data_IF_244421153777
#
_entry.id   IF_244421153777
#
_cell.length_a   1.000
_cell.length_b   1.000
_cell.length_c   1.000
_cell.angle_alpha   90.00
_cell.angle_beta   90.00
_cell.angle_gamma   90.00
#
_symmetry.space_group_name_H-M   'P 1'
#
loop_
_entity.id
_entity.type
_entity.pdbx_description
1 polymer ?
#
# COMPACT_ATOMS: atom_id res chain seq x y z
N UNK A 1 39.55 -40.26 -34.31
CA UNK A 1 39.27 -40.09 -33.95
C UNK A 1 38.51 -38.97 -33.70
N UNK A 2 38.32 -38.83 -33.16
CA UNK A 2 37.67 -38.83 -32.70
C UNK A 2 37.43 -38.32 -32.23
N UNK A 3 37.07 -38.02 -32.29
CA UNK A 3 36.71 -37.62 -31.39
C UNK A 3 36.18 -36.80 -30.78
N UNK A 4 36.08 -36.61 -30.99
CA UNK A 4 35.89 -35.61 -30.32
C UNK A 4 34.94 -35.45 -30.29
N UNK A 5 34.91 -35.45 -30.08
CA UNK A 5 34.10 -35.17 -29.52
C UNK A 5 33.59 -34.66 -28.93
N UNK A 6 33.57 -34.27 -29.05
CA UNK A 6 32.75 -33.59 -28.32
C UNK A 6 32.17 -33.65 -27.69
N UNK A 7 32.08 -33.02 -27.34
CA UNK A 7 31.48 -32.92 -27.33
C UNK A 7 31.39 -31.94 -26.86
N UNK A 8 30.91 -32.02 -25.66
CA UNK A 8 29.98 -31.59 -25.69
C UNK A 8 29.96 -30.82 -25.35
N UNK A 9 29.79 -30.62 -24.97
CA UNK A 9 29.36 -29.63 -24.32
C UNK A 9 28.42 -28.64 -24.33
N UNK A 10 27.77 -29.06 -25.09
CA UNK A 10 26.43 -28.52 -25.24
C UNK A 10 25.77 -28.33 -23.50
N UNK A 11 25.94 -29.12 -22.32
CA UNK A 11 25.55 -29.22 -21.62
C UNK A 11 25.32 -27.43 -20.81
N UNK A 12 26.55 -27.25 -20.83
CA UNK A 12 26.57 -25.48 -20.50
C UNK A 12 25.21 -24.81 -20.18
N UNK A 13 24.87 -25.18 -21.06
CA UNK A 13 23.40 -23.43 -21.94
C UNK A 13 22.35 -24.13 -20.64
N UNK A 14 22.59 -25.04 -20.06
CA UNK A 14 21.08 -25.48 -19.33
C UNK A 14 21.52 -24.77 -17.68
N UNK A 15 22.70 -24.31 -17.50
CA UNK A 15 23.00 -23.62 -16.27
C UNK A 15 22.48 -22.64 -16.00
N UNK A 16 22.78 -21.53 -17.47
CA UNK A 16 22.24 -20.02 -17.54
C UNK A 16 20.80 -20.58 -17.23
N UNK A 17 20.39 -20.87 -18.06
CA UNK A 17 18.62 -20.96 -17.85
C UNK A 17 18.29 -21.03 -16.46
N UNK A 18 18.90 -21.89 -15.83
CA UNK A 18 18.17 -22.24 -14.30
C UNK A 18 18.55 -20.46 -13.42
N UNK A 19 19.22 -20.15 -13.60
CA UNK A 19 20.02 -18.56 -12.81
C UNK A 19 18.76 -17.67 -12.58
N UNK A 20 17.92 -17.50 -13.52
CA UNK A 20 16.80 -16.54 -13.58
C UNK A 20 15.59 -17.18 -13.38
N UNK A 21 15.42 -18.70 -12.88
CA UNK A 21 14.43 -19.01 -12.59
C UNK A 21 14.28 -18.66 -10.99
N UNK A 22 15.53 -18.71 -10.58
CA UNK A 22 15.60 -18.43 -9.24
C UNK A 22 15.38 -17.41 -8.65
N UNK A 23 14.94 -15.87 -9.71
CA UNK A 23 14.49 -14.54 -8.92
C UNK A 23 13.36 -14.23 -8.61
N UNK A 24 12.55 -14.84 -7.87
CA UNK A 24 11.07 -13.80 -7.69
C UNK A 24 10.97 -12.93 -7.37
N UNK A 25 10.04 -11.81 -8.00
CA UNK A 25 9.68 -10.76 -7.67
C UNK A 25 8.84 -10.23 -6.25
N UNK A 26 9.22 -9.94 -5.71
CA UNK A 26 8.40 -9.43 -4.41
C UNK A 26 7.65 -8.56 -4.22
N UNK A 27 6.83 -8.03 -3.58
CA UNK A 27 5.82 -7.37 -3.59
C UNK A 27 6.68 -6.15 -2.50
N UNK A 28 6.40 -4.98 -3.15
CA UNK A 28 6.83 -3.74 -1.82
C UNK A 28 6.40 -3.75 -0.93
N UNK A 29 7.25 -3.60 0.23
CA UNK A 29 6.11 -4.08 1.66
C UNK A 29 5.65 -2.21 1.80
N UNK A 30 4.88 -2.03 2.69
CA UNK A 30 4.68 -0.95 2.74
C UNK A 30 4.30 -1.15 4.57
N UNK A 31 5.06 -1.92 5.13
CA UNK A 31 4.63 -1.67 7.28
C UNK A 31 5.21 -1.19 7.83
N UNK A 32 5.31 -0.33 8.56
CA UNK A 32 5.89 0.69 9.60
C UNK A 32 4.96 1.88 9.58
N UNK A 33 5.70 2.41 10.29
CA UNK A 33 5.29 4.30 10.46
C UNK A 33 4.76 5.08 9.47
N UNK A 34 3.44 5.34 9.28
CA UNK A 34 3.54 6.66 8.15
C UNK A 34 2.38 7.13 8.86
N UNK A 35 3.01 8.61 7.93
CA UNK A 35 2.26 10.43 8.26
C UNK A 35 1.13 10.63 7.73
N UNK A 36 -0.30 10.74 7.48
CA UNK A 36 -1.20 10.89 6.76
C UNK A 36 -1.73 12.34 7.08
N UNK A 37 -2.01 13.11 5.93
CA UNK A 37 -2.52 14.22 5.97
C UNK A 37 -3.85 14.27 5.52
N UNK A 38 -5.21 14.64 5.72
CA UNK A 38 -6.41 14.74 5.42
C UNK A 38 -6.59 16.15 5.18
N UNK A 39 -6.91 16.40 3.77
CA UNK A 39 -7.01 17.86 3.41
C UNK A 39 -8.94 17.81 2.55
N UNK A 40 -9.60 18.80 3.56
CA UNK A 40 -11.20 18.66 3.51
C UNK A 40 -11.07 19.92 1.98
N UNK A 41 -11.70 19.10 1.20
CA UNK A 41 -12.05 20.21 -0.07
C UNK A 41 -13.77 20.47 0.27
N UNK A 42 -14.46 19.45 0.35
CA UNK A 42 -15.89 19.85 0.25
C UNK A 42 -16.17 19.82 1.78
N UNK A 43 -17.31 20.37 2.22
CA UNK A 43 -17.92 20.13 3.36
C UNK A 43 -17.43 20.88 4.99
N UNK A 44 -18.06 21.06 6.18
CA UNK A 44 -17.23 21.84 7.34
C UNK A 44 -16.58 21.01 7.71
N UNK A 45 -15.95 20.54 7.62
CA UNK A 45 -15.00 19.47 8.60
C UNK A 45 -13.68 20.37 8.35
N UNK A 46 -12.56 20.16 9.35
CA UNK A 46 -11.30 20.85 9.74
C UNK A 46 -10.83 20.79 7.99
N UNK A 47 -10.07 22.35 7.76
CA UNK A 47 -9.53 22.21 6.42
C UNK A 47 -8.11 21.43 6.10
N UNK A 48 -7.51 20.65 7.37
CA UNK A 48 -6.60 20.15 7.15
C UNK A 48 -5.88 19.36 8.29
N UNK A 49 -5.47 18.04 8.71
CA UNK A 49 -5.05 17.97 9.74
C UNK A 49 -4.45 16.27 9.73
N UNK A 50 -3.18 16.20 10.30
CA UNK A 50 -2.35 14.84 10.40
C UNK A 50 -2.27 14.17 11.01
N UNK A 51 -2.37 13.07 11.00
CA UNK A 51 -2.43 11.37 12.16
C UNK A 51 -1.02 10.43 11.73
N UNK A 52 -0.31 10.29 12.47
CA UNK A 52 0.38 8.92 12.46
C UNK A 52 -0.77 7.34 12.57
N UNK A 53 -0.39 7.05 11.70
CA UNK A 53 -0.79 5.12 11.65
C UNK A 53 0.51 4.21 11.51
N UNK A 54 0.07 2.97 11.86
CA UNK A 54 0.84 2.07 11.72
C UNK A 54 0.34 1.13 10.70
N UNK A 55 1.41 0.18 9.17
CA UNK A 55 0.64 -0.49 8.57
C UNK A 55 1.79 -1.71 8.80
N UNK A 56 0.50 -2.96 9.28
CA UNK A 56 1.59 -3.87 9.35
C UNK A 56 0.72 -5.79 9.02
N UNK A 57 1.39 -5.91 7.75
CA UNK A 57 1.07 -7.07 6.62
C UNK A 57 0.18 -6.29 5.95
N UNK A 58 0.02 -5.71 5.19
CA UNK A 58 -1.00 -4.73 4.30
C UNK A 58 -2.52 -4.15 4.90
N UNK A 59 -2.61 -4.10 6.49
CA UNK A 59 -3.71 -3.54 6.99
C UNK A 59 -3.04 -2.22 7.89
N UNK A 60 -4.01 -1.41 8.42
CA UNK A 60 -3.66 -0.61 8.88
C UNK A 60 -4.29 -0.74 10.11
N UNK A 61 -3.10 -0.57 11.55
CA UNK A 61 -3.46 -0.93 12.91
C UNK A 61 -4.37 0.57 13.25
N UNK A 62 -5.30 0.14 14.02
CA UNK A 62 -6.06 0.87 14.83
C UNK A 62 -5.25 1.10 15.87
N UNK A 63 -5.20 2.80 16.43
CA UNK A 63 -4.49 3.35 17.82
C UNK A 63 -5.78 3.64 18.36
N UNK A 64 -6.74 3.38 18.43
CA UNK A 64 -7.80 3.64 19.46
C UNK A 64 -9.05 2.79 19.79
N UNK A 65 -10.13 3.96 19.38
CA UNK A 65 -11.21 3.26 19.34
C UNK A 65 -11.72 2.96 17.72
N UNK A 66 -11.18 3.51 17.37
CA UNK A 66 -11.61 3.62 15.74
C UNK A 66 -11.53 2.05 14.99
N UNK A 67 -13.01 2.02 14.10
CA UNK A 67 -12.31 0.74 13.69
C UNK A 67 -12.39 0.52 11.94
N UNK A 68 -11.08 0.05 11.75
CA UNK A 68 -10.31 -0.33 9.97
C UNK A 68 -10.45 -1.09 10.01
N UNK A 69 -11.12 -1.13 8.26
CA UNK A 69 -11.75 -2.56 7.42
C UNK A 69 -10.63 -1.76 5.66
N UNK A 70 -10.25 -2.83 5.35
CA UNK A 70 -9.55 -3.35 3.98
C UNK A 70 -8.41 -3.32 4.28
N UNK A 71 -7.37 -2.48 3.28
CA UNK A 71 -6.16 -3.05 2.92
C UNK A 71 -5.28 -2.75 2.39
N UNK A 72 -4.32 -2.64 2.25
CA UNK A 72 -3.04 -2.36 1.23
C UNK A 72 -2.73 -3.08 0.44
N UNK A 73 -3.34 -3.14 -1.17
CA UNK A 73 -2.63 -4.72 -2.18
C UNK A 73 -1.16 -4.41 -2.07
N UNK A 74 -0.71 -5.35 -2.59
CA UNK A 74 0.94 -5.65 -2.63
C UNK A 74 1.29 -4.34 -3.61
N UNK A 75 0.34 -4.21 -4.86
CA UNK A 75 0.82 -3.04 -5.55
C UNK A 75 0.43 -1.85 -5.33
N UNK A 76 0.57 -1.58 -3.48
CA UNK A 76 -0.25 -0.04 -3.06
C UNK A 76 -1.27 0.24 -3.02
N UNK A 77 -2.11 -0.53 -3.96
CA UNK A 77 -3.45 0.34 -4.15
C UNK A 77 -4.66 -0.16 -2.53
N UNK A 78 -5.03 1.11 -2.31
CA UNK A 78 -5.29 1.25 -1.13
C UNK A 78 -6.81 1.61 -1.05
N UNK A 79 -7.82 0.60 -0.46
CA UNK A 79 -9.36 0.68 -0.05
C UNK A 79 -9.42 0.41 1.29
N UNK A 80 -9.81 1.56 2.10
CA UNK A 80 -9.89 1.34 3.67
C UNK A 80 -11.38 1.94 4.17
N UNK A 81 -12.28 1.58 4.78
CA UNK A 81 -13.35 2.14 5.49
C UNK A 81 -12.99 2.05 7.03
N UNK A 82 -13.38 3.56 7.66
CA UNK A 82 -13.17 3.75 9.13
C UNK A 82 -14.39 4.12 9.78
N UNK A 83 -14.84 3.65 10.87
CA UNK A 83 -15.75 4.01 11.72
C UNK A 83 -15.45 4.48 13.11
N UNK A 84 -15.91 5.40 13.81
CA UNK A 84 -15.70 5.78 15.22
C UNK A 84 -17.00 6.63 15.54
N UNK A 85 -17.06 6.30 16.96
CA UNK A 85 -18.39 6.99 17.18
C UNK A 85 -19.17 7.06 16.02
N UNK A 86 -19.51 8.51 16.32
CA UNK A 86 -20.77 8.93 15.16
C UNK A 86 -20.14 9.10 13.61
N UNK A 87 -19.38 8.99 13.44
CA UNK A 87 -18.25 9.26 12.31
C UNK A 87 -18.12 8.01 11.78
N UNK A 88 -18.12 7.81 10.38
CA UNK A 88 -17.54 7.02 9.41
C UNK A 88 -16.92 7.38 8.03
N UNK A 89 -16.09 7.18 7.60
CA UNK A 89 -16.05 7.35 6.55
C UNK A 89 -15.12 6.13 5.21
N UNK A 90 -14.19 6.93 4.12
CA UNK A 90 -13.65 5.55 3.28
C UNK A 90 -12.71 6.54 2.77
N UNK A 91 -11.85 5.97 2.26
CA UNK A 91 -10.58 6.66 1.30
C UNK A 91 -10.20 5.42 0.62
N UNK A 92 -9.83 5.76 -0.74
CA UNK A 92 -8.93 4.58 -1.88
C UNK A 92 -8.07 6.05 -2.28
N UNK A 93 -6.73 5.42 -2.84
CA UNK A 93 -5.64 5.58 -3.31
C UNK A 93 -4.66 4.58 -3.73
N UNK A 94 -3.60 5.03 -3.88
CA UNK A 94 -2.39 4.68 -3.85
C UNK A 94 -0.85 4.56 -2.96
N UNK A 95 -0.25 3.94 -2.48
CA UNK A 95 0.64 4.23 -1.51
C UNK A 95 2.13 3.86 -2.58
N UNK A 96 2.93 4.59 -2.92
CA UNK A 96 4.37 3.98 -3.10
C UNK A 96 5.25 3.74 -2.07
N UNK A 97 6.90 3.81 -2.90
CA UNK A 97 7.67 3.08 -1.63
C UNK A 97 7.67 4.43 -0.27
N UNK A 98 7.63 5.54 -0.58
CA UNK A 98 8.09 6.62 0.33
C UNK A 98 6.41 7.69 0.66
N UNK A 99 5.95 7.52 -0.05
CA UNK A 99 4.97 8.30 -0.32
C UNK A 99 2.72 8.11 -1.09
N UNK A 100 2.39 8.63 -0.45
CA UNK A 100 1.22 8.38 -1.17
C UNK A 100 0.04 9.14 -1.29
N UNK A 101 -1.31 8.94 -2.18
CA UNK A 101 -2.05 9.99 -1.90
C UNK A 101 -3.31 9.47 -2.89
N UNK A 102 -4.84 9.92 -2.38
CA UNK A 102 -5.91 9.43 -2.72
C UNK A 102 -6.71 10.24 -2.76
N UNK A 103 -8.13 9.92 -2.21
CA UNK A 103 -9.26 10.79 -2.42
C UNK A 103 -10.12 9.92 -0.58
N UNK A 104 -10.92 10.66 -0.15
CA UNK A 104 -11.52 9.93 1.13
C UNK A 104 -12.83 10.75 1.54
N UNK A 105 -13.80 9.93 1.50
CA UNK A 105 -15.04 11.20 1.65
C UNK A 105 -15.77 9.89 3.07
N UNK A 106 -16.62 10.76 3.88
CA UNK A 106 -17.20 10.43 5.27
C UNK A 106 -18.01 11.42 5.92
N UNK A 107 -18.90 11.01 6.61
CA UNK A 107 -19.90 11.70 7.81
C UNK A 107 -19.29 11.82 8.97
N UNK A 108 -19.01 12.97 9.41
CA UNK A 108 -17.81 13.21 10.74
C UNK A 108 -19.18 14.14 11.04
N UNK A 109 -19.49 13.54 12.20
CA UNK A 109 -20.25 13.92 13.68
C UNK A 109 -21.57 14.71 12.88
N UNK A 110 -22.23 14.03 11.63
CA UNK A 110 -23.29 14.78 11.39
C UNK A 110 -22.89 15.66 10.36
N UNK A 111 -21.71 15.99 9.81
CA UNK A 111 -21.47 16.63 8.50
C UNK A 111 -20.64 15.81 7.59
N UNK A 112 -21.16 15.86 6.18
CA UNK A 112 -20.76 14.76 4.93
C UNK A 112 -19.56 15.71 4.31
N UNK A 113 -19.07 15.76 4.27
CA UNK A 113 -17.15 15.81 3.87
C UNK A 113 -16.55 15.30 3.31
N UNK A 114 -15.37 15.75 1.76
CA UNK A 114 -14.65 14.81 1.41
C UNK A 114 -13.27 15.64 0.83
N UNK A 115 -12.63 15.25 0.30
CA UNK A 115 -10.90 15.62 -0.20
C UNK A 115 -10.54 14.73 -0.56
N UNK A 116 -8.64 15.18 -0.30
CA UNK A 116 -7.92 14.41 -0.73
C UNK A 116 -7.05 14.09 0.63
N UNK A 117 -6.13 12.76 0.02
CA UNK A 117 -5.36 12.51 1.48
C UNK A 117 -3.78 12.36 0.91
N UNK A 118 -3.09 12.78 1.55
CA UNK A 118 -1.90 12.17 1.02
C UNK A 118 -0.76 11.60 2.69
N UNK A 119 0.08 10.71 2.22
CA UNK A 119 0.80 9.77 2.91
C UNK A 119 2.22 10.21 2.76
N UNK A 120 3.34 9.86 4.03
CA UNK A 120 4.61 9.71 4.11
C UNK A 120 4.68 9.33 4.85
N UNK A 121 6.66 8.65 5.00
CA UNK A 121 7.36 7.88 5.91
C UNK A 121 8.35 7.99 6.08
#
# INVERSE_FOLDING_TARGET
>A
MLLSALKRSAPFALAAAVLFAGSPVRAASFDGPWTVVIVTQSGNCDAAYSFPLQISGGRIVSTGSATIRGRIAGNGAVNVAISSGGSSGSASGRLAAGSGSGRWSGLLNGSRCSGRWEAHR
#
